data_IF_565587058258
#
_entry.id   IF_565587058258
#
_cell.length_a   1.000
_cell.length_b   1.000
_cell.length_c   1.000
_cell.angle_alpha   90.00
_cell.angle_beta   90.00
_cell.angle_gamma   90.00
#
_symmetry.space_group_name_H-M   'P 1'
#
loop_
_entity.id
_entity.type
_entity.pdbx_description
1 polymer ?
#
# COMPACT_ATOMS: atom_id res chain seq x y z
N UNK A 1 -41.32 -14.26 -35.00
CA UNK A 1 -40.79 -15.47 -34.52
C UNK A 1 -39.97 -15.64 -33.29
N UNK A 2 -40.11 -15.09 -31.98
CA UNK A 2 -39.19 -14.64 -30.75
C UNK A 2 -38.67 -15.94 -30.65
N UNK A 3 -37.27 -16.15 -30.17
CA UNK A 3 -37.19 -17.20 -29.11
C UNK A 3 -36.87 -16.85 -28.28
N UNK A 4 -37.17 -18.18 -27.35
CA UNK A 4 -37.88 -17.67 -26.08
C UNK A 4 -36.64 -17.74 -25.16
N UNK A 5 -36.06 -16.56 -24.27
CA UNK A 5 -35.25 -16.21 -23.45
C UNK A 5 -35.19 -17.55 -22.36
N UNK A 6 -34.65 -18.67 -21.92
CA UNK A 6 -35.08 -19.30 -20.65
C UNK A 6 -33.80 -18.37 -19.61
N UNK A 7 -34.04 -18.21 -18.67
CA UNK A 7 -32.68 -17.74 -17.85
C UNK A 7 -32.27 -18.94 -17.58
N UNK A 8 -31.07 -18.98 -17.74
CA UNK A 8 -30.12 -19.55 -16.81
C UNK A 8 -29.39 -19.70 -15.39
N UNK A 9 -30.07 -19.78 -14.58
CA UNK A 9 -29.56 -19.38 -13.23
C UNK A 9 -28.44 -20.43 -12.53
N UNK A 10 -26.80 -20.35 -13.20
CA UNK A 10 -26.21 -21.87 -12.51
C UNK A 10 -24.54 -21.61 -12.96
N UNK A 11 -24.36 -20.15 -13.32
CA UNK A 11 -23.22 -19.63 -13.22
C UNK A 11 -22.57 -18.36 -12.18
N UNK A 12 -23.19 -18.43 -11.33
CA UNK A 12 -23.03 -17.45 -9.70
C UNK A 12 -22.24 -18.50 -9.00
N UNK A 13 -21.88 -19.52 -9.03
CA UNK A 13 -21.63 -20.13 -8.02
C UNK A 13 -20.28 -20.92 -7.79
N UNK A 14 -19.51 -21.36 -8.98
CA UNK A 14 -17.92 -22.24 -8.69
C UNK A 14 -16.97 -21.34 -8.95
N UNK A 15 -16.86 -20.17 -9.55
CA UNK A 15 -15.97 -19.12 -8.89
C UNK A 15 -15.98 -18.32 -7.57
N UNK A 16 -17.19 -17.92 -7.19
CA UNK A 16 -17.90 -17.02 -5.98
C UNK A 16 -17.02 -18.11 -5.03
N UNK A 17 -18.06 -19.71 -5.41
CA UNK A 17 -17.14 -20.74 -4.23
C UNK A 17 -15.88 -20.77 -4.17
N UNK A 18 -15.11 -20.68 -5.22
CA UNK A 18 -13.56 -21.14 -5.11
C UNK A 18 -12.81 -19.77 -4.41
N UNK A 19 -13.33 -18.51 -4.84
CA UNK A 19 -13.06 -17.15 -4.16
C UNK A 19 -13.02 -17.25 -2.38
N UNK A 20 -14.89 -17.50 -2.21
CA UNK A 20 -14.58 -17.67 -0.87
C UNK A 20 -14.59 -18.79 0.04
N UNK A 21 -13.65 -20.06 -1.11
CA UNK A 21 -13.44 -20.91 -0.31
C UNK A 21 -11.73 -20.67 -0.04
N UNK A 22 -10.73 -20.11 -0.80
CA UNK A 22 -9.51 -19.44 -0.84
C UNK A 22 -9.24 -18.51 0.23
N UNK A 23 -10.25 -18.03 0.41
CA UNK A 23 -10.62 -16.64 1.25
C UNK A 23 -10.78 -17.59 3.30
N UNK A 24 -11.84 -18.27 3.12
CA UNK A 24 -12.20 -19.50 3.97
C UNK A 24 -10.99 -20.06 4.14
N UNK A 25 -9.89 -20.75 3.52
CA UNK A 25 -8.74 -21.08 3.66
C UNK A 25 -7.44 -20.74 4.23
N UNK A 26 -7.40 -19.56 3.83
CA UNK A 26 -6.53 -18.22 3.97
C UNK A 26 -6.76 -17.69 5.58
N UNK A 27 -7.74 -17.38 5.87
CA UNK A 27 -8.33 -16.75 7.01
C UNK A 27 -8.33 -18.24 8.33
N UNK A 28 -8.21 -19.34 7.60
CA UNK A 28 -8.30 -20.34 8.79
C UNK A 28 -6.96 -20.90 8.52
N UNK A 29 -5.76 -20.77 8.08
CA UNK A 29 -4.71 -20.46 8.31
C UNK A 29 -4.12 -19.56 8.83
N UNK A 30 -4.60 -18.32 8.75
CA UNK A 30 -4.31 -17.02 9.45
C UNK A 30 -4.61 -17.27 11.32
N UNK A 31 -5.59 -17.97 11.51
CA UNK A 31 -5.92 -18.58 12.90
C UNK A 31 -5.04 -19.88 13.78
N UNK A 32 -4.36 -20.02 13.06
CA UNK A 32 -3.09 -21.20 13.21
C UNK A 32 -2.26 -21.02 14.52
N UNK A 33 -2.47 -19.74 15.17
CA UNK A 33 -1.91 -19.97 16.51
C UNK A 33 -3.20 -20.40 17.83
N UNK A 34 -2.92 -21.60 17.93
CA UNK A 34 -3.57 -23.15 18.58
C UNK A 34 -4.96 -22.39 19.28
N UNK A 35 -5.90 -23.01 18.84
CA UNK A 35 -7.35 -23.32 19.46
C UNK A 35 -8.61 -23.31 18.58
N UNK A 36 -8.44 -23.45 16.99
CA UNK A 36 -9.34 -23.00 16.15
C UNK A 36 -10.17 -25.01 15.80
N UNK A 37 -9.85 -25.11 17.15
CA UNK A 37 -10.91 -26.66 17.15
C UNK A 37 -12.23 -26.41 17.52
N UNK A 38 -12.20 -25.27 18.27
CA UNK A 38 -13.81 -25.13 18.71
C UNK A 38 -15.09 -24.18 17.81
N UNK A 39 -14.12 -23.70 16.52
CA UNK A 39 -14.98 -22.62 15.65
C UNK A 39 -15.72 -23.43 14.22
N UNK A 40 -15.38 -24.54 13.94
CA UNK A 40 -15.90 -25.08 13.22
C UNK A 40 -16.14 -26.60 13.30
N UNK A 41 -17.51 -26.41 12.90
CA UNK A 41 -18.27 -28.02 12.83
C UNK A 41 -17.42 -29.02 12.39
N UNK A 42 -18.07 -30.04 12.91
CA UNK A 42 -16.93 -31.31 12.40
C UNK A 42 -17.07 -31.55 10.68
N UNK A 43 -18.83 -31.12 10.25
CA UNK A 43 -19.04 -30.78 8.83
C UNK A 43 -18.06 -30.04 8.62
N UNK A 44 -17.83 -28.85 8.71
CA UNK A 44 -16.88 -27.92 8.18
C UNK A 44 -15.42 -28.38 8.07
N UNK A 45 -14.92 -28.79 9.32
CA UNK A 45 -13.80 -29.40 8.93
C UNK A 45 -13.84 -30.67 7.73
N UNK A 46 -15.01 -31.73 7.92
CA UNK A 46 -14.85 -32.89 6.76
C UNK A 46 -14.79 -32.27 5.61
N UNK A 47 -15.13 -31.19 5.29
CA UNK A 47 -15.10 -30.33 3.87
C UNK A 47 -13.74 -29.54 3.42
N UNK A 48 -13.19 -29.04 3.96
CA UNK A 48 -12.40 -28.76 4.51
C UNK A 48 -11.05 -29.76 4.11
N UNK A 49 -11.47 -30.57 4.50
CA UNK A 49 -10.20 -32.09 3.80
C UNK A 49 -10.72 -32.64 2.61
N UNK A 50 -12.27 -32.95 2.63
CA UNK A 50 -12.26 -33.33 1.20
C UNK A 50 -11.82 -32.54 -0.02
N UNK A 51 -11.93 -31.16 0.25
CA UNK A 51 -11.35 -30.14 -1.08
C UNK A 51 -10.07 -30.34 -0.95
N UNK A 52 -8.86 -30.47 0.40
CA UNK A 52 -7.92 -30.66 0.30
C UNK A 52 -7.21 -31.42 -0.35
N UNK A 53 -7.99 -32.92 -0.30
CA UNK A 53 -7.84 -34.04 -1.00
C UNK A 53 -8.28 -34.26 -2.63
N UNK A 54 -9.18 -33.22 -2.88
CA UNK A 54 -9.72 -33.21 -4.44
C UNK A 54 -8.89 -32.29 -4.67
N UNK A 55 -8.25 -31.29 -4.27
CA UNK A 55 -7.76 -30.17 -4.91
C UNK A 55 -5.91 -30.60 -4.95
N UNK A 56 -5.31 -31.06 -3.92
CA UNK A 56 -4.19 -31.86 -3.74
C UNK A 56 -3.34 -31.89 -5.33
N UNK A 57 -3.88 -32.01 -6.14
CA UNK A 57 -2.98 -32.55 -7.64
C UNK A 57 -3.96 -31.36 -8.84
N UNK A 58 -4.83 -30.36 -8.45
CA UNK A 58 -4.72 -29.39 -9.50
C UNK A 58 -3.79 -28.15 -9.21
N UNK A 59 -3.06 -28.07 -10.40
CA UNK A 59 -2.07 -27.17 -10.31
C UNK A 59 -2.71 -25.86 -9.85
N UNK A 60 -2.54 -25.08 -8.12
CA UNK A 60 -2.32 -23.84 -7.62
C UNK A 60 -1.35 -23.74 -7.67
N UNK A 61 -0.91 -22.99 -8.79
CA UNK A 61 0.02 -22.03 -9.30
C UNK A 61 0.53 -22.11 -11.02
N UNK A 62 0.07 -20.69 -10.93
CA UNK A 62 1.21 -20.25 -12.67
C UNK A 62 1.52 -18.93 -12.28
N UNK A 63 1.94 -18.83 -10.63
CA UNK A 63 3.00 -17.76 -10.22
C UNK A 63 4.33 -17.55 -11.01
N UNK A 64 4.65 -16.97 -12.09
CA UNK A 64 5.47 -17.03 -12.71
C UNK A 64 6.80 -15.56 -12.11
N UNK A 65 7.89 -15.96 -11.99
CA UNK A 65 8.75 -15.53 -11.64
C UNK A 65 9.36 -14.79 -13.28
N UNK A 66 9.07 -13.54 -13.10
CA UNK A 66 9.87 -12.91 -14.56
C UNK A 66 10.87 -12.23 -14.97
N UNK A 67 11.77 -12.68 -15.91
CA UNK A 67 13.28 -12.33 -15.49
C UNK A 67 13.26 -10.63 -15.74
N UNK A 68 14.66 -10.23 -15.61
CA UNK A 68 15.06 -8.72 -14.88
C UNK A 68 14.75 -7.83 -16.42
N UNK A 69 14.91 -8.42 -17.78
CA UNK A 69 15.13 -7.53 -18.88
C UNK A 69 13.89 -7.98 -20.20
N UNK A 70 12.66 -8.44 -19.24
CA UNK A 70 11.41 -8.90 -20.47
C UNK A 70 10.86 -7.76 -20.32
N UNK A 71 10.21 -7.21 -21.54
CA UNK A 71 9.16 -6.62 -22.08
C UNK A 71 7.48 -7.22 -21.94
N UNK A 72 6.50 -6.45 -21.51
CA UNK A 72 5.62 -7.19 -21.43
C UNK A 72 4.89 -7.14 -23.22
N UNK A 73 4.64 -8.29 -23.68
CA UNK A 73 4.17 -8.22 -24.89
C UNK A 73 2.81 -7.52 -25.37
N UNK A 74 2.38 -7.33 -24.24
CA UNK A 74 0.57 -7.01 -24.94
C UNK A 74 0.35 -5.73 -24.35
N UNK A 75 1.71 -4.69 -22.93
CA UNK A 75 1.55 -3.15 -23.06
C UNK A 75 3.04 -2.81 -23.58
N UNK A 76 3.76 -3.46 -23.67
CA UNK A 76 5.10 -3.14 -24.36
C UNK A 76 5.74 -2.34 -22.85
N UNK A 77 5.14 -2.46 -21.81
CA UNK A 77 6.19 -2.36 -20.18
C UNK A 77 6.98 -3.07 -19.59
N UNK A 78 7.95 -2.84 -19.09
CA UNK A 78 9.39 -3.65 -18.68
C UNK A 78 8.43 -4.50 -17.33
N UNK A 79 8.66 -5.85 -17.67
CA UNK A 79 7.91 -6.70 -16.59
C UNK A 79 8.51 -6.92 -15.30
N UNK A 80 9.58 -6.04 -14.86
CA UNK A 80 9.98 -5.26 -13.77
C UNK A 80 10.24 -4.07 -13.09
N UNK A 81 10.15 -3.58 -12.18
CA UNK A 81 9.75 -2.10 -11.88
C UNK A 81 10.98 -1.68 -12.24
N UNK A 82 11.79 -0.63 -11.82
CA UNK A 82 12.83 0.05 -12.46
C UNK A 82 13.64 0.19 -10.87
N UNK A 83 12.80 0.53 -10.00
CA UNK A 83 13.54 0.24 -8.69
C UNK A 83 13.38 -1.26 -7.69
N UNK A 84 12.96 -1.94 -8.68
CA UNK A 84 12.68 -3.33 -7.90
C UNK A 84 14.37 -4.26 -8.09
N UNK A 85 13.98 -5.70 -7.71
CA UNK A 85 15.02 -6.41 -7.77
C UNK A 85 15.41 -7.30 -9.37
N UNK A 86 15.81 -8.24 -9.29
CA UNK A 86 16.45 -8.85 -10.50
C UNK A 86 15.13 -9.49 -11.02
N UNK A 87 13.77 -9.58 -10.53
CA UNK A 87 12.42 -10.71 -10.61
C UNK A 87 11.43 -9.97 -10.07
N UNK A 88 10.39 -9.95 -10.48
CA UNK A 88 8.80 -9.59 -10.35
C UNK A 88 7.77 -10.45 -10.23
N UNK A 89 7.11 -10.99 -9.58
CA UNK A 89 5.83 -11.81 -9.61
C UNK A 89 4.63 -11.26 -10.78
N UNK A 90 4.56 -11.95 -11.46
CA UNK A 90 3.16 -12.35 -12.05
C UNK A 90 2.35 -13.22 -11.38
N UNK A 91 1.57 -12.44 -11.11
CA UNK A 91 -0.20 -12.71 -10.38
C UNK A 91 -1.06 -12.95 -12.00
N UNK A 92 -1.12 -13.81 -12.43
CA UNK A 92 -2.35 -14.06 -13.18
C UNK A 92 -1.38 -14.43 -14.64
N UNK A 93 -2.33 -14.74 -15.93
CA UNK A 93 -2.10 -14.96 -17.62
C UNK A 93 -2.81 -14.45 -18.38
N UNK A 94 -2.38 -14.62 -19.56
CA UNK A 94 -3.28 -14.00 -20.49
C UNK A 94 -4.26 -15.08 -21.23
N UNK A 95 -5.03 -16.31 -20.44
CA UNK A 95 -5.93 -17.01 -20.95
C UNK A 95 -7.16 -16.30 -20.22
N UNK A 96 -7.84 -16.88 -21.47
CA UNK A 96 -9.67 -16.55 -20.66
C UNK A 96 -9.84 -17.56 -19.66
N UNK A 97 -11.18 -17.63 -18.87
CA UNK A 97 -11.70 -18.18 -18.50
C UNK A 97 -12.73 -18.28 -16.81
N UNK A 98 -12.46 -17.09 -16.54
CA UNK A 98 -12.41 -16.43 -15.25
C UNK A 98 -11.71 -17.40 -14.14
N UNK A 99 -10.35 -16.98 -14.77
CA UNK A 99 -9.46 -16.77 -14.08
C UNK A 99 -8.99 -16.21 -12.91
N UNK A 100 -8.42 -16.45 -11.40
CA UNK A 100 -8.51 -15.84 -10.34
C UNK A 100 -7.36 -16.36 -9.72
N UNK A 101 -6.92 -15.17 -8.89
CA UNK A 101 -5.21 -15.96 -8.81
C UNK A 101 -5.19 -15.24 -7.26
N UNK A 102 -4.70 -15.89 -6.39
CA UNK A 102 -4.59 -14.89 -5.10
C UNK A 102 -3.18 -15.34 -4.57
N UNK A 103 -2.34 -13.98 -4.21
CA UNK A 103 -0.87 -14.68 -3.41
C UNK A 103 -1.45 -13.72 -2.02
N UNK A 104 -1.30 -14.19 -0.51
CA UNK A 104 -1.35 -13.75 0.45
C UNK A 104 -0.22 -13.93 1.53
N UNK A 105 -0.19 -12.76 2.64
CA UNK A 105 0.82 -12.79 3.52
C UNK A 105 0.26 -12.45 4.76
N UNK A 106 0.79 -13.09 5.85
CA UNK A 106 0.27 -13.52 6.67
C UNK A 106 1.42 -12.20 7.97
N UNK A 107 1.06 -11.55 8.10
CA UNK A 107 1.81 -10.35 9.29
C UNK A 107 1.58 -9.92 10.96
N UNK A 108 2.78 -9.62 11.99
CA UNK A 108 1.73 -9.00 13.17
C UNK A 108 2.06 -7.42 12.66
N UNK A 109 1.33 -6.42 12.48
CA UNK A 109 1.58 -5.27 12.85
C UNK A 109 2.48 -4.80 13.57
N UNK A 110 3.50 -4.28 13.32
CA UNK A 110 5.16 -3.84 13.82
C UNK A 110 4.14 -2.22 14.02
N UNK A 111 4.80 -1.76 15.10
CA UNK A 111 4.21 -0.08 15.66
C UNK A 111 5.29 0.15 14.52
N UNK A 112 6.68 0.05 14.14
CA UNK A 112 7.69 0.50 13.72
C UNK A 112 7.44 0.71 12.32
N UNK A 113 6.89 -0.39 11.76
CA UNK A 113 6.57 -0.81 10.40
C UNK A 113 5.51 -1.19 10.27
N UNK A 114 4.18 0.55 10.09
CA UNK A 114 2.39 0.10 10.02
C UNK A 114 2.12 0.71 8.49
N UNK A 115 3.32 1.34 7.56
CA UNK A 115 2.95 1.83 6.37
C UNK A 115 3.58 0.78 5.34
N UNK A 116 2.99 -0.12 5.00
CA UNK A 116 3.65 -1.27 3.75
C UNK A 116 3.93 -0.50 2.78
N UNK A 117 4.52 -0.95 1.42
CA UNK A 117 4.33 -0.02 0.41
C UNK A 117 4.83 -1.63 -0.88
N UNK A 118 4.20 -1.61 -1.84
CA UNK A 118 4.18 -2.48 -3.12
C UNK A 118 4.22 -1.40 -4.37
N UNK A 119 4.95 -2.06 -5.32
CA UNK A 119 5.01 -1.51 -6.85
C UNK A 119 3.98 -2.34 -7.32
N UNK A 120 3.11 -2.18 -7.87
CA UNK A 120 2.50 -2.84 -9.37
C UNK A 120 2.03 -1.98 -10.13
N UNK A 121 1.84 -3.30 -11.75
CA UNK A 121 1.16 -2.67 -12.76
C UNK A 121 0.42 -3.83 -13.27
N UNK A 122 -0.22 -3.37 -13.71
CA UNK A 122 -1.84 -4.31 -14.29
C UNK A 122 -1.89 -4.14 -16.11
N UNK A 123 -1.93 -5.41 -16.58
CA UNK A 123 -2.48 -5.56 -18.13
C UNK A 123 -3.79 -5.84 -18.01
N UNK A 124 -4.65 -5.49 -18.84
CA UNK A 124 -5.78 -6.23 -18.89
C UNK A 124 -6.45 -5.68 -20.26
N UNK A 125 -7.22 -7.59 -20.52
CA UNK A 125 -8.48 -6.90 -21.71
C UNK A 125 -9.59 -5.50 -21.96
N UNK A 126 -9.61 -5.10 -22.41
CA UNK A 126 -10.40 -3.65 -22.24
C UNK A 126 -11.88 -3.96 -23.12
N UNK A 127 -12.67 -4.80 -23.00
CA UNK A 127 -14.09 -5.34 -23.69
C UNK A 127 -15.31 -4.29 -23.36
N UNK A 128 -14.91 -3.28 -23.27
CA UNK A 128 -15.68 -1.99 -22.80
C UNK A 128 -17.10 -2.53 -21.94
N UNK A 129 -16.73 -3.53 -20.97
CA UNK A 129 -17.63 -3.75 -19.96
C UNK A 129 -17.78 -2.79 -18.94
N UNK A 130 -19.39 -2.89 -17.95
CA UNK A 130 -18.95 -1.96 -17.06
C UNK A 130 -18.20 -2.19 -15.74
N UNK A 131 -17.49 -1.12 -15.29
CA UNK A 131 -16.63 -1.64 -13.99
C UNK A 131 -16.46 -2.80 -13.53
N UNK A 132 -17.71 -3.65 -12.89
CA UNK A 132 -17.83 -4.55 -12.06
C UNK A 132 -17.72 -5.73 -12.98
N UNK A 133 -17.39 -5.47 -14.38
CA UNK A 133 -17.53 -6.85 -15.21
C UNK A 133 -16.14 -7.07 -15.71
N UNK A 134 -15.62 -5.84 -15.37
CA UNK A 134 -13.87 -5.50 -16.28
C UNK A 134 -12.89 -7.01 -15.51
N UNK A 135 -11.93 -7.14 -16.20
CA UNK A 135 -10.76 -7.85 -15.29
C UNK A 135 -9.96 -6.97 -14.47
N UNK A 136 -9.88 -7.27 -12.84
CA UNK A 136 -9.23 -6.57 -12.06
C UNK A 136 -7.90 -6.78 -11.29
N UNK A 137 -7.32 -5.55 -10.57
CA UNK A 137 -6.58 -6.06 -9.46
C UNK A 137 -7.26 -5.90 -8.27
N UNK A 138 -7.17 -6.38 -6.92
CA UNK A 138 -7.52 -5.52 -5.66
C UNK A 138 -6.31 -6.30 -4.57
N UNK A 139 -6.61 -5.41 -3.64
CA UNK A 139 -5.72 -5.38 -2.16
C UNK A 139 -6.12 -5.48 -1.24
N UNK A 140 -6.38 -6.37 -0.37
CA UNK A 140 -7.60 -6.68 0.62
C UNK A 140 -6.34 -6.91 1.98
N UNK A 141 -7.09 -6.40 3.41
CA UNK A 141 -6.46 -6.61 4.51
C UNK A 141 -7.63 -7.15 5.05
N UNK A 142 -6.97 -8.36 6.45
CA UNK A 142 -7.98 -8.95 7.16
C UNK A 142 -7.64 -8.97 8.56
N UNK A 143 -8.16 -8.85 9.66
CA UNK A 143 -8.10 -9.24 10.83
C UNK A 143 -8.21 -10.42 11.41
N UNK A 144 -6.89 -11.37 11.33
CA UNK A 144 -7.03 -12.76 11.79
C UNK A 144 -8.01 -13.08 13.30
N UNK A 145 -8.21 -12.30 13.94
CA UNK A 145 -8.30 -12.99 15.02
C UNK A 145 -10.07 -12.61 14.56
N UNK A 146 -11.01 -12.26 13.71
CA UNK A 146 -12.23 -11.53 13.75
C UNK A 146 -12.48 -12.19 12.40
N UNK A 147 -11.56 -12.54 11.42
CA UNK A 147 -12.32 -12.60 10.20
C UNK A 147 -12.49 -11.12 9.13
N UNK A 148 -12.65 -10.42 9.89
CA UNK A 148 -13.26 -9.42 9.25
C UNK A 148 -12.80 -8.40 8.27
N UNK A 149 -12.46 -7.88 6.98
CA UNK A 149 -11.90 -6.72 6.29
C UNK A 149 -11.48 -5.78 6.98
N UNK A 150 -10.46 -5.48 6.84
CA UNK A 150 -10.04 -3.94 7.74
C UNK A 150 -10.21 -3.07 6.23
N UNK A 151 -11.35 -1.59 6.54
CA UNK A 151 -11.57 -1.38 5.57
C UNK A 151 -10.73 -0.24 5.60
N UNK A 152 -10.63 0.24 4.32
CA UNK A 152 -9.66 1.54 3.90
C UNK A 152 -8.27 1.53 3.95
N UNK A 153 -7.79 0.22 3.93
CA UNK A 153 -6.32 0.63 4.30
C UNK A 153 -5.10 0.37 3.20
N UNK A 154 -5.89 0.26 2.30
CA UNK A 154 -4.97 0.04 0.49
C UNK A 154 -6.05 0.72 -0.06
N UNK A 155 -5.46 1.82 -0.83
CA UNK A 155 -5.39 2.63 -1.95
C UNK A 155 -4.82 2.93 -3.23
N UNK A 156 -5.37 2.20 -4.32
CA UNK A 156 -4.81 2.18 -5.54
C UNK A 156 -5.10 3.50 -6.51
N UNK A 157 -6.01 4.37 -6.06
CA UNK A 157 -6.71 5.27 -6.82
C UNK A 157 -8.17 5.33 -6.24
N UNK A 158 -8.81 6.83 -6.37
CA UNK A 158 -9.83 7.08 -5.99
C UNK A 158 -10.46 6.53 -4.60
N UNK A 159 -9.48 6.14 -3.86
CA UNK A 159 -10.47 6.11 -2.40
C UNK A 159 -10.25 4.39 -2.85
N UNK A 160 -10.32 3.54 -3.55
CA UNK A 160 -10.36 2.26 -3.87
C UNK A 160 -9.63 1.54 -3.94
N UNK A 161 -9.41 0.11 -3.53
CA UNK A 161 -8.53 -1.10 -3.19
C UNK A 161 -8.74 -2.10 -4.61
N UNK A 162 -9.14 -1.36 -5.44
CA UNK A 162 -9.65 -2.12 -6.67
C UNK A 162 -9.54 -1.82 -7.91
N UNK A 163 -8.41 -1.94 -9.10
CA UNK A 163 -8.15 -1.41 -9.88
C UNK A 163 -8.80 -2.20 -11.20
N UNK A 164 -9.61 -1.58 -12.21
CA UNK A 164 -10.04 -1.60 -13.35
C UNK A 164 -9.77 -1.27 -14.41
N UNK A 165 -10.10 -2.10 -15.65
CA UNK A 165 -10.00 -1.00 -16.91
C UNK A 165 -11.04 0.36 -16.63
N UNK A 166 -9.93 1.15 -17.08
CA UNK A 166 -10.69 2.67 -16.36
C UNK A 166 -9.79 4.05 -17.56
N UNK A 167 -10.33 4.01 -18.36
CA UNK A 167 -9.66 5.06 -19.27
C UNK A 167 -10.05 6.45 -18.74
N UNK A 168 -10.69 6.85 -17.44
CA UNK A 168 -10.82 8.38 -16.68
C UNK A 168 -9.75 8.38 -16.39
N UNK A 169 -9.06 7.49 -15.90
CA UNK A 169 -7.55 7.17 -14.73
C UNK A 169 -6.77 7.45 -15.63
N UNK A 170 -5.76 8.89 -15.78
CA UNK A 170 -4.93 9.26 -16.58
C UNK A 170 -3.59 8.58 -16.32
N UNK A 171 -3.45 7.34 -15.84
CA UNK A 171 -2.43 6.43 -15.41
C UNK A 171 -2.22 5.59 -16.55
N UNK A 172 -3.93 5.26 -16.72
CA UNK A 172 -4.14 4.26 -17.91
C UNK A 172 -4.03 4.03 -19.24
N UNK A 173 -3.09 3.20 -19.81
CA UNK A 173 -2.75 3.19 -21.30
C UNK A 173 -3.31 2.54 -22.15
N UNK A 174 -3.33 2.55 -23.45
CA UNK A 174 -4.22 1.86 -24.63
C UNK A 174 -2.86 1.02 -25.47
N UNK A 175 -2.82 -0.34 -25.86
CA UNK A 175 -2.17 -0.88 -26.74
C UNK A 175 -3.28 -2.01 -27.26
N UNK A 176 -2.76 -2.50 -28.74
CA UNK A 176 -3.48 -3.00 -29.30
C UNK A 176 -4.61 -2.71 -30.08
N UNK A 177 -4.80 -1.49 -30.66
CA UNK A 177 -5.68 -0.55 -30.96
C UNK A 177 -6.78 -0.35 -30.20
N UNK A 178 -6.87 -0.59 -28.49
CA UNK A 178 -8.09 -0.43 -27.69
C UNK A 178 -8.36 -1.12 -26.99
N UNK A 179 -7.85 -3.11 -27.48
CA UNK A 179 -7.75 -3.88 -27.05
C UNK A 179 -7.44 -4.33 -25.66
N UNK A 180 -6.11 -3.54 -25.10
CA UNK A 180 -5.30 -3.52 -24.16
C UNK A 180 -5.67 -2.28 -23.46
N UNK A 181 -5.91 -2.22 -22.40
CA UNK A 181 -5.57 -1.35 -20.85
C UNK A 181 -4.86 -1.72 -20.30
N UNK A 182 -3.65 -1.00 -19.77
CA UNK A 182 -2.61 -1.01 -18.47
C UNK A 182 -2.10 0.11 -18.23
N UNK A 183 -1.61 -0.30 -17.43
CA UNK A 183 -1.28 0.97 -16.20
C UNK A 183 0.27 0.22 -15.75
N UNK A 184 1.21 1.25 -16.39
CA UNK A 184 2.68 0.91 -16.08
C UNK A 184 3.33 0.97 -14.24
N UNK A 185 4.19 0.74 -13.77
CA UNK A 185 4.21 0.58 -12.66
C UNK A 185 4.35 1.92 -11.62
N UNK A 186 3.72 1.82 -10.67
CA UNK A 186 2.93 2.23 -9.81
C UNK A 186 3.47 2.01 -8.15
N UNK A 187 3.41 2.88 -7.42
CA UNK A 187 3.69 2.97 -5.96
C UNK A 187 2.30 2.81 -5.19
N UNK A 188 1.94 1.92 -4.69
CA UNK A 188 0.86 1.92 -3.83
C UNK A 188 1.00 1.42 -2.43
N UNK A 189 0.51 1.80 -1.20
CA UNK A 189 0.64 2.03 0.20
C UNK A 189 -0.37 0.83 0.99
N UNK A 190 -0.34 0.14 2.20
CA UNK A 190 -1.43 -0.26 2.95
C UNK A 190 -0.95 0.43 4.38
N UNK A 191 -1.55 1.22 4.99
CA UNK A 191 -1.97 1.48 6.07
C UNK A 191 -2.35 1.01 7.36
N UNK A 192 -1.29 0.23 7.93
CA UNK A 192 -1.89 -0.33 9.31
C UNK A 192 -1.65 0.14 10.49
N UNK A 193 -1.28 1.81 10.39
CA UNK A 193 -1.47 2.51 11.66
C UNK A 193 -2.06 2.05 12.69
N UNK A 194 -3.68 1.73 12.56
CA UNK A 194 -4.72 1.66 13.37
C UNK A 194 -4.41 0.41 13.67
N UNK A 195 -3.85 -0.55 13.50
CA UNK A 195 -3.70 -1.83 13.73
C UNK A 195 -2.82 -2.59 14.39
N UNK A 196 -1.89 -1.48 14.90
CA UNK A 196 -0.11 -2.14 15.33
C UNK A 196 -0.93 -3.17 16.30
N UNK A 197 -0.26 -4.22 16.26
CA UNK A 197 -0.31 -5.48 17.40
C UNK A 197 -1.26 -6.78 16.91
N UNK A 198 -2.09 -6.37 15.95
CA UNK A 198 -2.72 -7.21 15.20
C UNK A 198 -2.10 -8.26 14.35
N UNK A 199 -2.20 -9.68 14.36
CA UNK A 199 -1.92 -10.49 13.33
C UNK A 199 -2.94 -9.94 11.99
N UNK A 200 -2.29 -9.54 10.95
CA UNK A 200 -2.99 -9.62 9.60
C UNK A 200 -2.93 -10.10 8.38
N UNK A 201 -3.75 -10.47 8.04
CA UNK A 201 -3.51 -11.01 6.36
C UNK A 201 -3.93 -10.26 5.19
N UNK A 202 -2.69 -10.02 4.36
CA UNK A 202 -2.92 -8.97 3.06
C UNK A 202 -3.12 -10.05 1.78
N UNK A 203 -4.22 -9.76 1.00
CA UNK A 203 -4.43 -10.24 0.00
C UNK A 203 -4.26 -9.67 -1.14
N UNK A 204 -3.44 -10.25 -2.18
CA UNK A 204 -3.37 -9.26 -3.36
C UNK A 204 -4.27 -10.27 -4.57
N UNK A 205 -5.14 -9.72 -5.41
CA UNK A 205 -6.19 -11.01 -5.91
C UNK A 205 -6.03 -10.41 -7.47
N UNK A 206 -5.76 -11.36 -8.58
CA UNK A 206 -5.70 -10.83 -10.32
C UNK A 206 -7.27 -11.42 -10.24
N UNK A 207 -7.92 -10.97 -11.16
CA UNK A 207 -9.71 -11.60 -11.66
C UNK A 207 -9.38 -11.07 -13.18
N UNK A 208 -9.89 -12.16 -14.11
CA UNK A 208 -10.30 -12.10 -15.05
C UNK A 208 -11.48 -11.03 -15.21
N UNK A 209 -12.08 -11.09 -16.21
CA UNK A 209 -13.92 -10.79 -16.63
C UNK A 209 -14.95 -11.46 -16.02
N UNK A 210 -15.90 -10.34 -15.40
CA UNK A 210 -17.12 -11.55 -14.86
C UNK A 210 -17.62 -12.00 -15.52
N UNK A 211 -17.69 -12.09 -17.28
CA UNK A 211 -18.22 -13.34 -18.21
C UNK A 211 -17.21 -14.26 -18.62
N UNK A 212 -16.12 -13.72 -18.33
CA UNK A 212 -14.85 -14.94 -18.45
C UNK A 212 -14.28 -14.60 -19.88
N UNK A 213 -14.34 -14.19 -20.91
CA UNK A 213 -13.95 -14.08 -22.19
C UNK A 213 -12.99 -12.87 -22.21
N UNK A 214 -12.58 -12.66 -20.82
CA UNK A 214 -11.35 -11.60 -21.50
C UNK A 214 -10.21 -11.64 -19.67
N UNK A 215 -8.92 -11.56 -20.57
CA UNK A 215 -8.09 -12.24 -19.28
C UNK A 215 -7.35 -10.45 -18.55
N UNK A 216 -6.85 -11.03 -17.50
CA UNK A 216 -6.33 -10.06 -16.63
C UNK A 216 -5.06 -10.61 -15.79
N UNK A 217 -4.17 -9.88 -15.97
CA UNK A 217 -2.87 -10.46 -14.85
C UNK A 217 -2.31 -8.87 -14.35
N UNK A 218 -1.36 -8.98 -13.44
CA UNK A 218 -1.42 -8.18 -12.27
C UNK A 218 0.74 -8.60 -12.36
N UNK A 219 1.65 -7.51 -12.21
CA UNK A 219 3.14 -7.45 -11.61
C UNK A 219 3.19 -6.85 -10.59
N UNK A 220 3.88 -7.51 -9.42
CA UNK A 220 3.93 -6.82 -8.03
C UNK A 220 5.55 -7.47 -7.81
N UNK A 221 6.35 -6.09 -7.39
CA UNK A 221 7.64 -6.06 -6.85
C UNK A 221 8.02 -5.11 -5.74
N UNK A 222 8.85 -5.46 -5.10
CA UNK A 222 9.15 -5.13 -3.85
C UNK A 222 8.35 -4.94 -2.86
N UNK A 223 7.80 -5.64 -2.58
CA UNK A 223 6.63 -6.42 -1.82
C UNK A 223 7.23 -6.22 0.08
N UNK A 224 6.66 -5.31 0.59
CA UNK A 224 6.97 -4.81 1.96
C UNK A 224 8.59 -4.23 1.89
N UNK A 225 8.87 -3.54 1.03
CA UNK A 225 10.20 -3.13 1.27
C UNK A 225 10.25 -1.80 1.98
N UNK A 226 11.31 -1.94 3.07
CA UNK A 226 11.12 0.09 3.67
C UNK A 226 11.69 0.78 3.21
N UNK A 227 11.47 1.07 1.56
CA UNK A 227 12.02 1.72 0.98
C UNK A 227 11.47 2.21 -0.27
N UNK A 228 10.45 3.45 0.51
CA UNK A 228 9.68 4.03 -0.34
C UNK A 228 11.05 5.02 -0.47
N UNK A 229 11.42 4.93 -1.92
CA UNK A 229 13.04 5.24 -2.09
C UNK A 229 12.96 7.13 -1.91
N UNK A 230 13.73 6.88 -1.29
CA UNK A 230 14.47 8.38 -0.59
C UNK A 230 15.75 8.14 -2.19
N UNK A 231 15.28 8.80 -2.80
CA UNK A 231 15.93 9.41 -4.49
C UNK A 231 16.07 8.52 -5.17
N UNK A 232 15.09 7.38 -5.93
CA UNK A 232 15.07 6.29 -6.82
C UNK A 232 14.16 7.23 -7.80
N UNK A 233 14.72 6.98 -8.86
CA UNK A 233 13.93 7.60 -10.17
C UNK A 233 12.54 6.89 -9.97
N UNK A 234 11.39 8.37 -9.84
CA UNK A 234 10.22 8.20 -9.82
C UNK A 234 9.33 6.96 -11.14
N UNK A 235 8.80 6.19 -10.47
CA UNK A 235 8.04 5.51 -11.65
C UNK A 235 6.87 6.39 -11.66
N UNK A 236 6.88 6.72 -12.97
CA UNK A 236 5.71 7.19 -13.90
C UNK A 236 5.02 8.26 -13.27
N UNK A 237 5.78 9.53 -12.90
CA UNK A 237 4.73 10.64 -12.93
C UNK A 237 3.55 10.44 -12.11
N UNK A 238 3.91 10.00 -11.01
CA UNK A 238 2.75 9.51 -10.58
C UNK A 238 2.46 10.37 -8.97
N UNK A 239 3.12 11.68 -9.21
CA UNK A 239 3.87 12.63 -7.66
C UNK A 239 5.12 11.63 -6.74
N UNK A 240 5.35 12.36 -5.80
CA UNK A 240 6.24 11.67 -4.60
C UNK A 240 6.20 12.56 -3.62
N UNK A 241 6.42 12.53 -2.36
CA UNK A 241 6.80 12.85 -1.08
C UNK A 241 8.12 12.43 -0.39
N UNK A 242 8.86 13.07 0.08
CA UNK A 242 9.61 12.41 0.79
C UNK A 242 10.07 13.49 2.04
N UNK A 243 10.32 13.27 3.30
CA UNK A 243 11.13 13.79 4.11
C UNK A 243 12.28 14.76 3.52
N UNK A 244 12.20 16.41 3.41
CA UNK A 244 14.11 16.55 3.63
C UNK A 244 15.16 16.77 4.64
N UNK A 245 15.62 16.01 5.28
CA UNK A 245 16.14 16.25 6.49
C UNK A 245 17.26 16.71 6.48
N UNK A 246 17.95 17.42 5.70
CA UNK A 246 18.75 18.74 5.42
C UNK A 246 18.36 19.78 5.65
N UNK A 247 17.12 20.08 5.76
CA UNK A 247 16.39 21.68 5.51
C UNK A 247 15.14 21.06 6.94
N UNK A 248 15.37 20.28 7.54
CA UNK A 248 14.07 19.91 8.64
C UNK A 248 15.12 20.14 9.88
N UNK A 249 14.72 21.02 10.83
CA UNK A 249 15.35 20.59 12.06
C UNK A 249 14.77 19.78 12.78
N UNK A 250 15.20 19.14 13.73
CA UNK A 250 14.94 18.24 15.02
C UNK A 250 14.80 18.79 16.38
N UNK A 251 14.66 19.99 16.80
CA UNK A 251 14.24 20.62 18.12
C UNK A 251 14.18 21.87 18.35
N UNK A 252 13.43 22.09 18.92
CA UNK A 252 13.04 23.40 19.42
C UNK A 252 11.82 24.36 18.43
N UNK A 253 11.94 25.59 18.21
CA UNK A 253 10.96 26.22 17.44
C UNK A 253 11.93 26.36 16.01
N UNK A 254 11.69 25.86 15.14
CA UNK A 254 12.50 25.24 13.34
C UNK A 254 11.42 24.43 12.42
N UNK A 255 11.69 23.84 11.78
CA UNK A 255 10.58 23.65 10.50
C UNK A 255 10.95 22.05 10.04
N UNK A 256 9.74 21.40 9.49
CA UNK A 256 10.39 20.19 9.18
C UNK A 256 9.73 20.45 7.48
N UNK A 257 10.71 20.27 6.40
CA UNK A 257 10.87 20.53 5.29
C UNK A 257 10.40 18.87 4.63
N UNK A 258 9.51 19.00 3.56
CA UNK A 258 9.78 17.82 2.37
C UNK A 258 10.16 18.21 0.82
N UNK A 259 10.19 17.46 0.71
CA UNK A 259 10.29 17.46 -1.04
C UNK A 259 9.68 16.91 -1.60
N UNK A 260 8.50 17.08 -2.96
CA UNK A 260 7.96 16.49 -3.83
C UNK A 260 8.13 16.82 -4.90
N UNK A 261 7.40 15.82 -5.38
CA UNK A 261 7.11 16.00 -7.61
C UNK A 261 5.27 15.93 -7.32
N UNK A 262 5.39 17.13 -8.69
CA UNK A 262 3.58 16.89 -8.75
C UNK A 262 3.62 15.55 -9.76
N UNK A 263 2.26 14.69 -10.00
CA UNK A 263 1.76 13.85 -10.65
C UNK A 263 1.76 14.93 -12.46
N UNK A 264 2.44 14.14 -13.17
CA UNK A 264 2.33 14.46 -14.43
C UNK A 264 2.34 13.20 -15.16
N UNK A 265 1.17 13.83 -16.45
CA UNK A 265 0.91 12.27 -17.45
C UNK A 265 0.58 13.18 -18.79
N UNK A 266 1.33 13.26 -19.65
CA UNK A 266 1.19 14.03 -21.25
C UNK A 266 1.73 15.11 -20.32
N UNK A 267 0.97 16.33 -21.02
CA UNK A 267 1.17 17.73 -20.84
C UNK A 267 0.60 18.02 -19.61
N UNK A 268 -0.19 17.59 -18.87
CA UNK A 268 -0.95 17.94 -17.69
C UNK A 268 0.36 17.57 -16.52
N UNK A 269 -0.18 18.44 -15.99
CA UNK A 269 0.06 18.65 -14.23
C UNK A 269 -0.60 18.90 -13.41
N UNK A 270 -0.30 17.84 -11.98
CA UNK A 270 -1.46 17.72 -11.23
C UNK A 270 -0.94 18.80 -9.89
N UNK A 271 -1.58 18.24 -9.28
CA UNK A 271 -1.75 19.26 -7.65
C UNK A 271 -0.90 18.25 -6.21
N UNK A 272 -0.78 18.59 -5.25
CA UNK A 272 -0.67 17.47 -4.61
C UNK A 272 -0.93 19.16 -2.57
N UNK A 273 -1.60 17.88 -1.91
CA UNK A 273 -1.83 18.64 -0.65
C UNK A 273 -0.83 17.68 0.11
N UNK A 274 -0.17 18.10 0.87
CA UNK A 274 0.81 17.52 1.92
C UNK A 274 0.60 17.92 3.19
N UNK A 275 0.03 16.61 4.35
CA UNK A 275 -0.43 16.59 5.24
C UNK A 275 0.62 16.07 6.54
N UNK A 276 1.13 16.76 7.91
CA UNK A 276 2.00 16.56 9.11
C UNK A 276 1.35 15.96 9.94
N UNK A 277 0.96 14.80 10.36
CA UNK A 277 0.37 14.05 11.37
C UNK A 277 1.59 14.63 12.61
N UNK A 278 1.25 15.02 13.91
CA UNK A 278 2.21 15.18 14.74
C UNK A 278 1.06 14.33 16.07
N UNK A 279 2.20 13.30 16.68
CA UNK A 279 1.97 12.01 17.51
C UNK A 279 2.71 12.30 18.77
N UNK A 280 1.77 12.42 19.53
CA UNK A 280 2.74 12.33 21.03
C UNK A 280 1.82 11.15 21.95
N UNK A 281 2.96 9.93 22.84
CA UNK A 281 2.39 9.38 23.15
C UNK A 281 1.83 8.04 22.78
N UNK A 282 1.84 8.14 20.91
CA UNK A 282 1.54 6.59 20.41
C UNK A 282 -0.04 7.29 19.95
N UNK A 283 -0.28 8.99 20.54
CA UNK A 283 -1.41 9.50 19.82
C UNK A 283 -1.60 10.59 19.00
N UNK A 284 -2.38 10.26 18.00
CA UNK A 284 -2.26 11.79 17.24
C UNK A 284 -3.12 12.73 17.54
N UNK A 285 -1.97 14.14 17.69
CA UNK A 285 -2.51 15.19 18.43
C UNK A 285 -3.19 16.08 17.49
N UNK A 286 -2.44 16.59 16.57
CA UNK A 286 -3.21 17.69 15.59
C UNK A 286 -2.17 17.20 14.05
N UNK A 287 -2.94 18.16 13.12
CA UNK A 287 -2.43 17.56 11.61
C UNK A 287 -2.11 19.17 11.14
N UNK A 288 -0.82 19.08 10.83
CA UNK A 288 -0.57 20.44 10.03
C UNK A 288 -1.08 20.47 8.14
N UNK A 289 -1.34 21.12 7.79
CA UNK A 289 -1.82 21.23 6.10
C UNK A 289 -1.09 22.01 5.30
N UNK A 290 -0.13 21.59 4.52
CA UNK A 290 0.14 22.87 3.12
C UNK A 290 -1.00 23.34 2.48
N UNK A 291 -1.22 24.58 1.72
CA UNK A 291 -2.09 24.75 0.74
C UNK A 291 -1.90 23.84 -0.57
N UNK A 292 -2.65 23.58 -1.46
CA UNK A 292 -2.43 23.05 -2.33
C UNK A 292 -1.51 23.32 -3.49
N UNK A 293 -0.89 22.64 -3.40
CA UNK A 293 0.45 22.58 -4.16
C UNK A 293 0.10 22.67 -5.48
N UNK A 294 0.51 23.76 -6.87
CA UNK A 294 0.49 23.45 -8.27
C UNK A 294 1.83 23.75 -8.95
N UNK A 295 2.80 23.88 -8.04
CA UNK A 295 4.28 24.35 -8.47
C UNK A 295 4.91 24.39 -7.37
N UNK A 296 6.99 24.01 -7.25
CA UNK A 296 7.60 23.60 -6.82
C UNK A 296 7.97 22.57 -6.61
N UNK A 297 9.02 22.14 -5.60
CA UNK A 297 9.62 21.14 -5.47
C UNK A 297 9.79 21.00 -3.89
N UNK A 298 9.65 21.52 -2.95
CA UNK A 298 9.58 21.59 -1.58
C UNK A 298 8.15 22.66 -1.17
N UNK A 299 8.40 21.58 0.42
CA UNK A 299 7.45 22.55 1.51
C UNK A 299 7.82 22.51 2.70
N UNK A 300 7.62 23.54 3.55
CA UNK A 300 8.13 23.56 5.22
C UNK A 300 7.29 24.10 5.88
N UNK A 301 6.84 23.00 6.99
CA UNK A 301 6.06 23.56 7.99
C UNK A 301 6.54 24.30 9.34
N UNK A 302 6.20 25.47 9.52
CA UNK A 302 6.80 25.82 10.76
C UNK A 302 6.53 25.25 11.64
N UNK A 303 7.37 25.30 12.97
CA UNK A 303 7.35 24.30 14.39
C UNK A 303 7.28 24.99 15.38
N UNK A 304 7.14 24.94 15.59
CA UNK A 304 6.49 25.90 17.68
C UNK A 304 5.57 24.91 18.37
N UNK A 305 6.66 23.94 18.84
CA UNK A 305 6.18 23.17 20.30
C UNK A 305 5.05 23.88 21.08
N UNK A 306 5.22 24.94 21.68
CA UNK A 306 4.16 25.59 22.26
C UNK A 306 3.10 25.98 21.90
N UNK A 307 2.98 26.25 20.63
CA UNK A 307 1.57 26.34 19.67
C UNK A 307 1.06 25.12 19.28
N UNK A 308 1.07 23.79 19.46
CA UNK A 308 0.81 22.62 18.55
C UNK A 308 0.30 21.76 20.00
N UNK A 309 -0.24 22.31 21.12
CA UNK A 309 -0.94 21.60 22.06
C UNK A 309 -0.17 19.94 22.58
N UNK A 310 0.83 20.25 22.59
CA UNK A 310 1.55 19.16 23.14
C UNK A 310 2.31 19.18 24.63
N UNK A 311 2.08 17.90 25.09
CA UNK A 311 2.58 17.86 26.55
C UNK A 311 4.18 18.04 26.72
N UNK A 312 4.58 19.05 27.27
CA UNK A 312 6.31 19.37 27.08
C UNK A 312 6.76 18.70 28.40
N UNK A 313 6.39 18.08 28.95
CA UNK A 313 7.24 16.53 30.16
C UNK A 313 7.52 15.49 29.41
N UNK A 314 6.88 15.19 27.66
CA UNK A 314 7.46 13.83 27.05
C UNK A 314 8.60 14.07 26.31
N UNK A 315 9.40 15.49 26.24
CA UNK A 315 10.60 15.64 25.82
C UNK A 315 10.59 15.82 24.18
N UNK A 316 9.57 15.70 23.26
CA UNK A 316 9.39 15.54 22.14
C UNK A 316 8.20 15.22 21.29
N UNK A 317 8.01 14.92 20.09
CA UNK A 317 6.63 14.37 19.25
C UNK A 317 7.23 13.54 18.25
N UNK A 318 6.42 12.48 17.31
CA UNK A 318 6.85 11.50 16.47
C UNK A 318 6.05 12.64 15.57
N UNK A 319 6.49 12.27 14.22
CA UNK A 319 5.58 13.26 12.91
C UNK A 319 5.40 12.05 11.74
N UNK A 320 4.43 11.78 11.25
CA UNK A 320 4.44 11.51 9.45
C UNK A 320 3.75 11.96 8.89
N UNK A 321 4.12 12.24 7.73
CA UNK A 321 4.11 13.17 6.30
C UNK A 321 3.34 12.23 5.66
N UNK A 322 1.98 13.07 4.99
CA UNK A 322 0.76 12.37 3.83
C UNK A 322 1.18 13.20 2.90
N UNK A 323 1.46 13.12 1.61
CA UNK A 323 1.21 13.42 0.51
C UNK A 323 -0.34 12.45 -0.34
N UNK A 324 -1.38 13.41 -0.57
CA UNK A 324 -2.48 13.16 -1.31
C UNK A 324 -2.04 14.48 -2.92
N UNK A 325 -2.31 13.40 -4.14
CA UNK A 325 -1.84 13.60 -5.04
C UNK A 325 -3.37 13.91 -6.02
N UNK A 326 -3.57 14.89 -6.83
CA UNK A 326 -4.37 14.38 -7.81
C UNK A 326 -4.07 14.99 -9.53
N UNK A 327 -4.27 14.68 -10.30
CA UNK A 327 -4.28 14.63 -11.71
C UNK A 327 -5.26 14.76 -12.66
N UNK A 328 -5.72 15.70 -13.39
CA UNK A 328 -6.72 16.37 -14.12
C UNK A 328 -8.59 15.20 -13.25
N UNK A 329 -8.01 15.70 -12.25
CA UNK A 329 -9.78 15.66 -11.08
C UNK A 329 -10.06 13.98 -10.93
N UNK A 330 -8.73 13.14 -10.97
CA UNK A 330 -8.61 11.85 -10.28
C UNK A 330 -7.17 11.69 -9.29
N UNK A 331 -8.10 11.71 -7.95
CA UNK A 331 -7.13 11.46 -6.89
C UNK A 331 -6.05 10.20 -7.24
N UNK A 332 -4.72 10.26 -6.71
CA UNK A 332 -4.38 8.84 -6.95
C UNK A 332 -3.84 8.48 -5.63
N UNK A 333 -3.31 7.09 -5.38
CA UNK A 333 -2.72 6.52 -4.24
C UNK A 333 -2.13 7.59 -3.49
N UNK A 334 -2.07 8.29 -2.09
CA UNK A 334 -1.65 8.84 -0.95
C UNK A 334 -0.66 7.73 -1.21
N UNK A 335 0.65 8.84 -0.48
CA UNK A 335 1.95 8.21 0.03
C UNK A 335 1.75 8.52 1.37
N UNK A 336 2.65 7.97 2.40
CA UNK A 336 3.13 8.04 3.95
C UNK A 336 4.42 8.08 3.87
N UNK A 337 5.31 8.52 4.64
CA UNK A 337 6.82 8.98 5.41
C UNK A 337 6.58 8.78 6.45
N UNK A 338 7.33 7.58 6.98
CA UNK A 338 7.26 7.61 8.42
C UNK A 338 5.98 6.25 8.72
N UNK A 339 6.20 5.94 9.81
CA UNK A 339 5.06 4.60 10.62
C UNK A 339 4.63 5.12 12.26
N UNK A 340 3.24 5.77 11.25
CA UNK A 340 2.48 6.12 12.38
C UNK A 340 2.71 4.86 13.59
N UNK A 341 2.00 4.95 14.70
CA UNK A 341 2.21 6.48 15.36
C UNK A 341 4.07 6.73 15.74
N UNK A 342 4.61 6.01 15.73
CA UNK A 342 6.25 6.44 16.16
C UNK A 342 6.82 7.13 14.97
N UNK A 343 6.26 8.09 13.83
CA UNK A 343 6.63 8.24 12.93
C UNK A 343 7.87 7.94 11.89
N UNK A 344 8.99 8.98 11.95
CA UNK A 344 10.52 8.47 11.57
C UNK A 344 11.46 8.08 11.61
N UNK A 345 11.64 7.58 12.97
CA UNK A 345 12.22 6.82 13.96
C UNK A 345 11.68 5.95 14.94
N UNK A 346 12.14 4.77 15.05
CA UNK A 346 11.25 4.19 16.01
C UNK A 346 11.53 4.15 17.72
N UNK A 347 10.48 4.44 18.17
CA UNK A 347 9.97 4.82 19.70
C UNK A 347 9.22 5.85 19.48
N UNK A 348 8.89 6.08 20.70
CA UNK A 348 7.92 7.28 21.21
C UNK A 348 8.41 8.70 21.81
N UNK A 349 8.15 9.72 21.02
CA UNK A 349 8.17 10.95 21.33
C UNK A 349 9.63 11.68 20.85
N UNK A 350 10.58 10.98 19.69
CA UNK A 350 11.81 10.90 19.63
C UNK A 350 11.67 11.54 18.24
N UNK A 351 11.06 11.84 17.27
CA UNK A 351 11.51 12.80 16.23
C UNK A 351 11.56 14.31 15.78
N UNK A 352 11.14 14.65 17.25
CA UNK A 352 11.31 16.06 17.23
C UNK A 352 11.56 16.51 18.64
N UNK A 353 12.18 16.85 19.14
CA UNK A 353 12.56 17.19 20.70
C UNK A 353 12.36 19.22 20.93
N UNK A 354 11.60 19.23 21.72
CA UNK A 354 11.08 20.69 22.74
C UNK A 354 12.59 21.57 22.58
N UNK A 355 13.37 21.11 23.49
CA UNK A 355 14.75 21.17 23.35
C UNK A 355 16.14 20.91 22.73
N UNK A 356 16.91 21.61 21.99
CA UNK A 356 18.21 20.73 20.80
C UNK A 356 18.93 20.39 22.91
N UNK A 357 19.65 19.35 22.31
CA UNK A 357 20.76 18.79 22.60
C UNK A 357 21.84 19.60 22.54
N UNK A 358 22.65 19.99 24.09
CA UNK A 358 23.68 21.64 23.92
C UNK A 358 24.45 20.45 22.78
N UNK A 359 25.05 21.77 21.92
CA UNK A 359 26.34 21.39 20.72
C UNK A 359 27.34 21.80 21.98
N UNK A 360 28.20 20.50 22.43
CA UNK A 360 29.28 20.63 22.89
C UNK A 360 29.86 19.50 24.17
N UNK A 361 30.98 19.16 24.83
CA UNK A 361 30.91 18.24 25.67
C UNK A 361 30.25 18.91 27.35
N UNK A 362 29.34 17.61 27.39
CA UNK A 362 28.49 18.17 28.02
C UNK A 362 29.41 18.25 29.48
N UNK A 363 29.63 19.12 30.37
CA UNK A 363 30.28 18.64 31.45
C UNK A 363 29.87 19.40 32.93
N UNK A 364 29.45 18.32 34.18
CA UNK A 364 28.81 18.34 35.56
C UNK A 364 29.93 18.62 36.32
N UNK A 365 29.35 19.81 37.17
CA UNK A 365 30.20 19.94 38.38
C UNK A 365 29.83 19.04 39.97
N UNK A 366 30.84 18.23 40.31
CA UNK A 366 30.39 17.87 41.14
C UNK A 366 30.70 19.14 42.24
N UNK A 367 29.64 18.99 43.51
CA UNK A 367 30.01 19.61 44.24
C UNK A 367 31.51 20.06 45.14
N UNK A 368 32.38 19.12 44.62
CA UNK A 368 33.99 19.09 44.64
C UNK A 368 34.94 20.25 43.34
N UNK A 369 34.13 20.21 42.83
CA UNK A 369 34.70 21.62 41.43
C UNK A 369 35.67 21.29 40.73
N UNK A 370 35.46 19.51 40.32
CA UNK A 370 35.89 19.16 39.42
C UNK A 370 35.24 18.88 37.82
N UNK A 371 35.35 18.98 36.71
CA UNK A 371 34.63 19.07 35.65
C UNK A 371 35.25 17.85 34.48
N UNK A 372 34.06 17.16 35.17
CA UNK A 372 34.05 15.77 34.20
C UNK A 372 33.51 16.12 32.97
N UNK A 373 33.84 15.43 31.46
CA UNK A 373 33.22 15.18 30.47
C UNK A 373 32.48 14.06 30.47
N UNK A 374 31.06 13.82 30.02
CA UNK A 374 30.31 12.64 30.28
C UNK A 374 30.79 11.98 29.44
N UNK A 375 31.61 11.81 27.94
CA UNK A 375 31.54 11.05 27.25
C UNK A 375 33.05 10.13 27.40
N UNK A 376 33.65 10.73 28.34
CA UNK A 376 35.09 10.19 28.67
C UNK A 376 35.50 10.00 30.09
#
# INVERSE_FOLDING_TARGET
MSPSYTPRPLLKKRSLQKVILLLGLLLFFCNAGINAQEKLSQEQLAILRNIYSQYKNSEISFDKFVEANATDPYAGIPMVAANGGNNALRLGNSETGYGTEIIAKTLVVDANETILSFYYAVVFEDPGHPFVQQPAFSVRAYDCATGLELPNVANLGNGTNIVVSDAQNPFFQSAFSGQIAYRDWSLAQINLSAHVGKTVIIVFTNLDCGQGGHFGYTYLDNIFSNLCPVGGPILTGQGSVSLNQTSSSTCSVGQICVDYTLPTSNSNTGTTNIALDIYQGGSKLTTLNSPTLTSGTSYCFTIDPATLGLNSSLGGFDYAITGTFTLSGFALAPLTVGSPPNGQVSGANNDYLFVCAPVGNVYYSKASGDLHNLLT
#
